data_IF_769188278512
#
_entry.id   IF_769188278512
#
_cell.length_a   1.000
_cell.length_b   1.000
_cell.length_c   1.000
_cell.angle_alpha   90.00
_cell.angle_beta   90.00
_cell.angle_gamma   90.00
#
_symmetry.space_group_name_H-M   'P 1'
#
loop_
_entity.id
_entity.type
_entity.pdbx_description
1 polymer ?
#
# COMPACT_ATOMS: atom_id res chain seq x y z
N UNK A 1 -24.26 23.26 11.06
CA UNK A 1 -24.04 23.59 9.45
C UNK A 1 -22.81 23.39 9.60
N UNK A 2 -22.22 21.64 9.04
CA UNK A 2 -20.96 21.17 8.89
C UNK A 2 -20.22 22.13 8.03
N UNK A 3 -19.25 22.81 8.07
CA UNK A 3 -18.58 23.80 7.03
C UNK A 3 -17.39 23.20 6.64
N UNK A 4 -17.19 22.34 5.65
CA UNK A 4 -16.39 21.89 4.91
C UNK A 4 -15.47 22.89 4.23
N UNK A 5 -14.07 23.15 4.71
CA UNK A 5 -13.14 23.92 4.00
C UNK A 5 -11.85 23.00 3.29
N UNK A 6 -12.51 23.20 2.00
CA UNK A 6 -11.00 22.28 1.02
C UNK A 6 -10.20 22.96 0.45
N UNK A 7 -8.93 22.62 0.80
CA UNK A 7 -7.70 22.95 -0.04
C UNK A 7 -7.66 22.63 -1.13
N UNK A 8 -7.68 23.67 -2.41
CA UNK A 8 -7.87 23.28 -3.78
C UNK A 8 -7.08 24.54 -4.36
N UNK A 9 -5.91 24.06 -5.48
CA UNK A 9 -5.33 24.88 -6.26
C UNK A 9 -6.25 24.61 -7.82
N UNK A 10 -5.98 25.84 -8.78
CA UNK A 10 -6.69 25.95 -10.10
C UNK A 10 -6.22 24.53 -10.70
N UNK A 11 -4.97 23.91 -10.38
CA UNK A 11 -4.33 22.82 -11.68
C UNK A 11 -4.45 21.48 -11.05
N UNK A 12 -5.11 21.72 -9.70
CA UNK A 12 -5.06 20.17 -8.89
C UNK A 12 -5.18 18.98 -9.49
N UNK A 13 -6.14 18.79 -10.79
CA UNK A 13 -6.24 17.52 -11.46
C UNK A 13 -4.94 17.33 -12.38
N UNK A 14 -4.26 18.23 -12.66
CA UNK A 14 -2.77 17.87 -13.99
C UNK A 14 -2.22 17.16 -12.60
N UNK A 15 -1.94 18.19 -11.28
CA UNK A 15 -1.13 17.88 -10.42
C UNK A 15 -1.52 16.43 -9.76
N UNK A 16 -2.73 15.77 -9.39
CA UNK A 16 -3.16 14.57 -9.17
C UNK A 16 -2.59 13.37 -9.94
N UNK A 17 -3.26 14.00 -11.40
CA UNK A 17 -3.11 13.11 -12.41
C UNK A 17 -1.50 13.11 -12.76
N UNK A 18 -0.82 13.60 -12.54
CA UNK A 18 0.73 13.51 -12.66
C UNK A 18 1.27 12.20 -11.45
N UNK A 19 1.46 12.87 -10.26
CA UNK A 19 1.25 12.02 -9.01
C UNK A 19 0.95 10.43 -9.22
N UNK A 20 0.01 10.08 -9.65
CA UNK A 20 -0.97 9.00 -9.81
C UNK A 20 -0.17 8.30 -11.05
N UNK A 21 0.16 9.30 -12.02
CA UNK A 21 0.56 8.26 -13.17
C UNK A 21 2.07 7.45 -12.79
N UNK A 22 3.02 8.65 -12.04
CA UNK A 22 4.34 8.48 -11.76
C UNK A 22 4.40 7.20 -10.62
N UNK A 23 3.37 7.10 -9.59
CA UNK A 23 3.05 6.49 -8.17
C UNK A 23 2.46 4.93 -8.76
N UNK A 24 1.49 4.89 -9.77
CA UNK A 24 0.89 3.72 -10.76
C UNK A 24 2.10 2.74 -11.44
N UNK A 25 2.94 3.50 -12.57
CA UNK A 25 3.93 3.13 -13.33
C UNK A 25 4.99 2.61 -12.53
N UNK A 26 5.45 2.74 -11.12
CA UNK A 26 6.12 2.40 -10.05
C UNK A 26 5.90 1.05 -9.59
N UNK A 27 4.34 0.84 -9.30
CA UNK A 27 3.58 -0.50 -8.82
C UNK A 27 3.58 -1.13 -9.96
N UNK A 28 3.20 -0.81 -10.96
CA UNK A 28 3.64 -2.12 -11.98
C UNK A 28 4.85 -2.29 -12.06
N UNK A 29 5.90 -1.74 -12.39
CA UNK A 29 7.16 -1.93 -12.40
C UNK A 29 7.23 -3.14 -11.23
N UNK A 30 7.25 -2.58 -9.60
CA UNK A 30 7.70 -3.22 -9.00
C UNK A 30 6.62 -4.66 -9.19
N UNK A 31 5.46 -4.62 -9.96
CA UNK A 31 4.24 -6.00 -9.66
C UNK A 31 5.19 -6.91 -10.66
N UNK A 32 6.08 -6.34 -11.38
CA UNK A 32 6.44 -6.94 -12.60
C UNK A 32 7.87 -7.80 -12.12
N UNK A 33 8.19 -6.69 -11.35
CA UNK A 33 10.04 -7.52 -10.32
C UNK A 33 9.31 -8.70 -9.86
N UNK A 34 7.98 -8.66 -9.09
CA UNK A 34 7.70 -9.77 -8.18
C UNK A 34 7.08 -10.29 -8.81
N UNK A 35 6.92 -10.86 -10.09
CA UNK A 35 5.84 -11.87 -10.95
C UNK A 35 7.26 -12.47 -11.34
N UNK A 36 8.25 -11.61 -12.22
CA UNK A 36 9.87 -12.08 -12.65
C UNK A 36 10.35 -13.11 -11.43
N UNK A 37 10.52 -12.56 -10.06
CA UNK A 37 11.05 -13.44 -8.81
C UNK A 37 10.36 -13.96 -8.16
N UNK A 38 8.95 -14.93 -8.43
CA UNK A 38 8.19 -15.69 -7.61
C UNK A 38 8.27 -17.07 -8.03
N UNK A 39 8.89 -17.30 -9.44
CA UNK A 39 9.61 -18.71 -9.26
C UNK A 39 10.81 -19.07 -8.85
N UNK A 40 11.62 -17.96 -8.71
CA UNK A 40 13.09 -18.34 -8.26
C UNK A 40 13.18 -18.59 -6.53
N UNK A 41 13.12 -19.92 -6.18
CA UNK A 41 12.96 -20.03 -4.87
C UNK A 41 14.69 -20.48 -4.36
N UNK A 42 15.15 -19.49 -3.82
CA UNK A 42 16.74 -19.47 -3.23
C UNK A 42 16.53 -19.07 -2.09
N UNK A 43 16.73 -20.64 -1.31
CA UNK A 43 16.63 -20.29 0.39
C UNK A 43 17.67 -19.17 0.62
N UNK A 44 18.17 -18.79 0.25
CA UNK A 44 19.37 -17.58 1.00
C UNK A 44 18.43 -16.10 1.18
N UNK A 45 17.44 -16.18 -0.39
CA UNK A 45 17.29 -14.83 -0.57
C UNK A 45 15.58 -15.06 -0.35
N UNK A 46 15.07 -16.23 0.34
CA UNK A 46 13.55 -15.87 0.95
C UNK A 46 12.50 -14.66 1.34
N UNK A 47 13.35 -13.67 1.33
CA UNK A 47 13.11 -12.28 2.08
C UNK A 47 12.47 -11.62 0.94
N UNK A 48 12.81 -11.90 -0.28
CA UNK A 48 12.51 -11.47 -1.93
C UNK A 48 10.54 -12.00 -1.57
N UNK A 49 10.69 -13.07 -1.66
CA UNK A 49 8.95 -14.05 -1.61
C UNK A 49 8.28 -12.87 -0.38
N UNK A 50 8.81 -12.67 0.68
CA UNK A 50 7.90 -11.66 1.56
C UNK A 50 7.71 -10.55 0.89
N UNK A 51 8.45 -9.85 0.43
CA UNK A 51 8.40 -8.49 -0.44
C UNK A 51 7.04 -8.90 -1.62
N UNK A 52 7.38 -9.83 -2.27
CA UNK A 52 6.47 -9.72 -3.34
C UNK A 52 4.95 -10.28 -2.79
N UNK A 53 4.75 -10.54 -1.50
CA UNK A 53 3.38 -10.86 -0.94
C UNK A 53 2.93 -9.17 -0.42
N UNK A 54 4.11 -8.42 -0.30
CA UNK A 54 3.39 -7.03 -0.30
C UNK A 54 3.58 -6.32 -1.32
N UNK A 55 3.62 -6.31 -2.05
CA UNK A 55 3.74 -5.64 -3.39
C UNK A 55 2.17 -5.74 -3.58
N UNK A 56 1.62 -7.13 -4.15
CA UNK A 56 0.58 -7.50 -4.19
C UNK A 56 -0.84 -7.29 -3.52
N UNK A 57 -0.45 -7.11 -2.17
CA UNK A 57 -1.33 -6.41 -1.30
C UNK A 57 -1.34 -5.27 -1.64
N UNK A 58 -0.62 -4.10 -1.90
CA UNK A 58 -0.19 -2.78 -2.22
C UNK A 58 -1.23 -2.26 -3.07
N UNK A 59 -0.88 -3.87 -4.46
CA UNK A 59 -1.90 -3.29 -5.42
C UNK A 59 -3.22 -3.44 -5.37
N UNK A 60 -3.84 -4.51 -4.67
CA UNK A 60 -5.16 -4.84 -4.28
C UNK A 60 -5.76 -3.76 -3.64
N UNK A 61 -5.20 -3.12 -2.41
CA UNK A 61 -5.29 -2.03 -1.64
C UNK A 61 -5.74 -0.47 -2.95
N UNK A 62 -4.45 0.15 -3.04
CA UNK A 62 -4.54 1.16 -4.59
C UNK A 62 -5.95 0.86 -5.32
N UNK A 63 -6.15 -0.49 -6.04
CA UNK A 63 -7.16 -0.42 -7.10
C UNK A 63 -8.21 -0.63 -6.27
N UNK A 64 -8.61 -0.95 -5.07
CA UNK A 64 -10.02 -0.32 -4.28
C UNK A 64 -9.94 1.18 -3.66
N UNK A 65 -8.98 1.39 -3.24
CA UNK A 65 -8.76 2.42 -2.59
C UNK A 65 -9.27 3.68 -3.56
N UNK A 66 -8.01 4.20 -4.70
CA UNK A 66 -8.58 5.00 -5.26
C UNK A 66 -9.44 5.57 -6.13
N UNK A 67 -10.59 4.34 -6.70
CA UNK A 67 -11.91 4.53 -7.17
C UNK A 67 -12.53 5.22 -6.17
N UNK A 68 -12.94 4.70 -4.83
CA UNK A 68 -13.69 4.47 -3.66
C UNK A 68 -13.53 6.38 -3.25
N UNK A 69 -12.17 6.70 -3.20
CA UNK A 69 -11.87 7.65 -3.16
C UNK A 69 -12.47 8.95 -3.89
N UNK A 70 -12.39 8.74 -5.30
CA UNK A 70 -13.42 9.49 -6.29
C UNK A 70 -14.63 9.71 -6.21
N UNK A 71 -15.40 8.23 -5.96
CA UNK A 71 -16.98 7.99 -6.08
C UNK A 71 -17.61 8.19 -4.72
N UNK A 72 -16.91 8.63 -4.07
CA UNK A 72 -17.41 8.91 -2.47
C UNK A 72 -17.68 10.89 -3.01
N UNK A 73 -19.12 11.02 -2.64
CA UNK A 73 -19.67 12.54 -2.69
C UNK A 73 -18.77 13.85 -1.66
N UNK A 74 -18.54 15.04 -1.83
CA UNK A 74 -17.89 15.76 -0.85
C UNK A 74 -19.11 15.52 0.58
N UNK A 75 -20.34 15.42 0.39
CA UNK A 75 -21.41 15.31 1.58
C UNK A 75 -20.94 14.29 2.82
N UNK A 76 -20.45 13.19 2.23
CA UNK A 76 -19.68 11.71 2.99
C UNK A 76 -18.36 12.45 3.30
N UNK A 77 -17.88 13.42 3.62
CA UNK A 77 -16.49 13.78 3.81
C UNK A 77 -15.96 12.61 5.68
N UNK A 78 -17.14 12.62 6.27
CA UNK A 78 -16.43 11.67 7.35
C UNK A 78 -16.14 9.95 6.71
N UNK A 79 -17.42 9.74 6.03
CA UNK A 79 -17.12 8.43 5.52
C UNK A 79 -15.85 7.67 5.03
N UNK A 80 -15.87 9.29 3.67
CA UNK A 80 -14.32 9.27 3.01
C UNK A 80 -12.96 9.15 3.95
N UNK A 81 -13.22 9.36 5.13
CA UNK A 81 -11.85 9.85 5.77
C UNK A 81 -11.49 8.34 6.40
N UNK A 82 -12.46 7.89 6.99
CA UNK A 82 -12.82 6.74 7.89
C UNK A 82 -12.21 5.48 6.86
N UNK A 83 -12.87 5.44 5.45
CA UNK A 83 -12.59 4.66 4.79
C UNK A 83 -11.05 4.32 4.65
N UNK A 84 -11.03 5.59 3.74
CA UNK A 84 -9.35 5.60 3.36
C UNK A 84 -8.22 5.58 4.72
N UNK A 85 -8.58 6.44 5.92
CA UNK A 85 -7.47 6.01 6.95
C UNK A 85 -7.42 4.48 7.57
N UNK A 86 -8.73 4.14 7.65
CA UNK A 86 -9.01 2.06 8.10
C UNK A 86 -8.15 1.25 7.13
N UNK A 87 -8.23 1.46 5.48
CA UNK A 87 -7.61 1.24 4.53
C UNK A 87 -5.88 1.04 4.43
N UNK A 88 -5.24 2.70 4.71
CA UNK A 88 -4.76 2.72 5.25
C UNK A 88 -3.45 1.83 5.96
N UNK A 89 -4.07 2.08 7.01
CA UNK A 89 -3.77 1.30 8.26
C UNK A 89 -3.53 0.02 8.29
N UNK A 90 -4.41 -0.60 7.60
CA UNK A 90 -4.75 -1.86 7.38
C UNK A 90 -3.39 -2.73 6.63
N UNK A 91 -3.55 -1.68 5.16
CA UNK A 91 -2.46 -1.94 4.76
C UNK A 91 -1.03 -2.42 5.33
N UNK A 92 -0.69 -1.18 5.89
CA UNK A 92 1.12 -0.93 6.37
C UNK A 92 0.85 -1.61 7.26
N UNK A 93 -0.18 -2.15 8.56
CA UNK A 93 0.19 -3.41 9.82
C UNK A 93 0.22 -4.36 8.49
N UNK A 94 -0.59 -4.57 7.58
CA UNK A 94 -0.26 -6.24 7.30
C UNK A 94 1.13 -6.11 6.24
N UNK A 95 1.56 -5.10 5.77
CA UNK A 95 3.12 -5.21 5.31
C UNK A 95 4.26 -4.91 6.49
N UNK A 96 4.32 -4.57 7.52
CA UNK A 96 5.28 -4.76 8.39
C UNK A 96 4.69 -6.33 9.04
N UNK A 97 3.71 -6.64 9.39
CA UNK A 97 3.13 -8.15 9.92
C UNK A 97 4.20 -9.35 8.71
N UNK A 98 3.92 -8.93 7.17
CA UNK A 98 4.50 -9.93 7.03
C UNK A 98 6.03 -9.98 6.35
N UNK A 99 6.28 -8.72 6.61
CA UNK A 99 7.74 -8.46 6.87
C UNK A 99 8.52 -9.20 7.91
N UNK A 100 8.10 -8.87 9.30
CA UNK A 100 8.98 -8.83 10.35
C UNK A 100 8.48 -10.01 11.12
N UNK A 101 7.46 -10.43 11.46
CA UNK A 101 6.83 -11.99 12.29
C UNK A 101 8.05 -12.72 11.40
N UNK A 102 8.09 -13.24 10.26
CA UNK A 102 8.99 -14.49 10.13
C UNK A 102 10.14 -14.51 10.63
N UNK A 103 10.67 -12.96 10.32
CA UNK A 103 12.27 -12.60 10.97
C UNK A 103 12.18 -12.58 12.61
N UNK A 104 11.01 -12.34 13.59
CA UNK A 104 11.12 -12.28 14.80
C UNK A 104 10.84 -13.94 15.41
N UNK A 105 10.26 -14.65 14.69
CA UNK A 105 10.46 -16.41 15.09
C UNK A 105 11.14 -16.81 15.17
N UNK A 106 12.50 -16.85 13.69
CA UNK A 106 13.22 -17.53 13.32
C UNK A 106 14.87 -16.46 14.19
N UNK A 107 14.27 -15.16 14.78
CA UNK A 107 15.57 -15.70 16.23
C UNK A 107 15.63 -16.28 17.52
N UNK A 108 15.61 -17.36 17.36
CA UNK A 108 15.99 -18.29 18.77
C UNK A 108 17.07 -17.49 20.12
N UNK A 109 16.21 -17.11 20.77
CA UNK A 109 16.48 -16.92 22.45
C UNK A 109 17.43 -17.87 22.47
N UNK A 110 18.92 -17.83 22.09
CA UNK A 110 20.34 -18.86 22.03
C UNK A 110 21.10 -17.29 21.67
N UNK A 111 21.58 -16.01 22.01
CA UNK A 111 22.25 -15.79 21.89
C UNK A 111 23.12 -14.32 22.96
N UNK A 112 22.00 -14.95 24.13
CA UNK A 112 22.40 -14.19 25.84
C UNK A 112 22.16 -15.27 26.56
N UNK A 113 22.64 -16.86 26.61
CA UNK A 113 23.36 -16.73 27.26
C UNK A 113 24.40 -18.14 27.51
#
# INVERSE_FOLDING_TARGET
MEVFVQCNHRYFVYWAAAEYAYKGLLLAFGTFLAWETRNIHVPILNDSVYIGFCVYNIVVVCAIGVPTHHILMLEQSLLKYILQNSLTIFCTSLVLCILFIPKASMVPCSRYC
#
